data_IF_718535034513
#
_entry.id   IF_718535034513
#
_cell.length_a   1.000
_cell.length_b   1.000
_cell.length_c   1.000
_cell.angle_alpha   90.00
_cell.angle_beta   90.00
_cell.angle_gamma   90.00
#
_symmetry.space_group_name_H-M   'P 1'
#
loop_
_entity.id
_entity.type
_entity.pdbx_description
1 polymer ?
#
# COMPACT_ATOMS: atom_id res chain seq x y z
N UNK A 1 49.69 -0.15 -19.57
CA UNK A 1 48.77 0.25 -18.21
C UNK A 1 47.43 -0.23 -18.72
N UNK A 2 46.73 -1.45 -18.34
CA UNK A 2 45.63 -1.90 -18.74
C UNK A 2 44.67 -0.72 -17.63
N UNK A 3 43.65 -0.08 -17.77
CA UNK A 3 42.66 0.44 -17.43
C UNK A 3 41.58 -0.98 -16.63
N UNK A 4 41.77 -1.04 -15.70
CA UNK A 4 40.74 -2.13 -14.83
C UNK A 4 39.82 -0.65 -14.57
N UNK A 5 38.74 -1.31 -15.57
CA UNK A 5 37.08 -0.60 -15.62
C UNK A 5 37.00 -1.50 -14.54
N UNK A 6 36.65 -1.18 -12.97
CA UNK A 6 35.72 -1.69 -12.03
C UNK A 6 34.39 -1.16 -12.33
N UNK A 7 33.96 -2.13 -12.79
CA UNK A 7 32.46 -2.12 -12.99
C UNK A 7 32.00 -1.99 -11.32
N UNK A 8 31.39 -1.00 -10.85
CA UNK A 8 30.32 -0.82 -10.00
C UNK A 8 29.03 -1.37 -10.50
N UNK A 9 29.46 -2.81 -10.38
CA UNK A 9 27.20 -3.01 -10.79
C UNK A 9 26.78 -3.23 -9.62
N UNK A 10 26.28 -1.73 -9.61
CA UNK A 10 24.80 -1.19 -8.19
C UNK A 10 24.07 -2.59 -8.73
N UNK A 11 23.73 -3.47 -8.16
CA UNK A 11 22.54 -4.65 -7.82
C UNK A 11 21.19 -3.80 -7.90
N UNK A 12 21.55 -3.05 -9.21
CA UNK A 12 20.20 -2.77 -9.41
C UNK A 12 18.63 -4.05 -9.57
N UNK A 13 17.92 -3.32 -8.89
CA UNK A 13 16.63 -4.83 -8.93
C UNK A 13 16.07 -3.84 -9.42
N UNK A 14 16.12 -5.24 -10.97
CA UNK A 14 15.23 -5.40 -11.79
C UNK A 14 14.17 -5.30 -12.08
N UNK A 15 12.99 -4.94 -13.25
CA UNK A 15 12.03 -4.82 -13.13
C UNK A 15 12.00 -6.27 -14.08
N UNK A 16 11.19 -7.13 -13.99
CA UNK A 16 10.61 -8.94 -14.30
C UNK A 16 9.98 -8.35 -15.59
N UNK A 17 9.86 -6.97 -16.15
CA UNK A 17 9.35 -7.29 -17.74
C UNK A 17 10.36 -6.55 -18.42
N UNK A 18 10.38 -6.86 -19.78
CA UNK A 18 11.51 -5.90 -20.51
C UNK A 18 11.13 -4.34 -20.99
N UNK A 19 12.11 -3.19 -20.91
CA UNK A 19 13.62 -3.47 -20.52
C UNK A 19 13.52 -3.45 -19.11
N UNK A 20 14.79 -4.04 -18.65
CA UNK A 20 14.79 -4.84 -17.10
C UNK A 20 15.25 -3.63 -16.20
N UNK A 21 15.88 -2.52 -16.83
CA UNK A 21 16.23 -1.40 -16.43
C UNK A 21 16.21 0.30 -16.58
N UNK A 22 15.03 -0.23 -16.99
CA UNK A 22 13.97 1.58 -17.61
C UNK A 22 12.33 1.25 -16.13
N UNK A 23 11.84 2.31 -16.23
CA UNK A 23 10.63 2.15 -15.03
C UNK A 23 9.55 1.52 -15.51
N UNK A 24 9.12 1.14 -14.94
CA UNK A 24 7.49 0.39 -15.96
C UNK A 24 6.18 0.99 -14.91
N UNK A 25 5.77 1.35 -15.78
CA UNK A 25 3.67 1.43 -15.47
C UNK A 25 3.90 0.30 -13.98
N UNK A 26 3.15 1.13 -12.90
CA UNK A 26 2.62 0.60 -11.86
C UNK A 26 1.03 1.33 -12.02
N UNK A 27 -0.12 0.11 -11.94
CA UNK A 27 -1.49 0.33 -11.99
C UNK A 27 -2.20 0.04 -10.27
N UNK A 28 -1.35 -0.53 -9.59
CA UNK A 28 -1.24 -1.11 -8.02
C UNK A 28 -0.78 -0.81 -7.14
N UNK A 29 -1.07 -0.64 -6.12
CA UNK A 29 0.09 -0.51 -4.93
C UNK A 29 0.05 -1.57 -3.72
N UNK A 30 1.29 -1.95 -3.23
CA UNK A 30 0.57 -2.74 -1.91
C UNK A 30 0.12 -2.23 -0.97
N UNK A 31 -1.24 -2.41 -0.26
CA UNK A 31 -2.11 -2.26 0.65
C UNK A 31 -3.41 -1.54 -0.03
N UNK A 32 -3.34 -1.50 -1.67
CA UNK A 32 -4.53 -1.42 -2.05
C UNK A 32 -5.92 -1.96 -1.72
N UNK A 33 -6.88 -1.22 -1.24
CA UNK A 33 -8.56 -2.21 -1.24
C UNK A 33 -8.31 -3.07 -2.20
N UNK A 34 -8.62 -4.62 -2.29
CA UNK A 34 -9.28 -5.54 -2.77
C UNK A 34 -10.37 -6.14 -2.67
N UNK A 35 -11.20 -7.37 -3.13
CA UNK A 35 -12.24 -7.58 -2.88
C UNK A 35 -13.85 -7.34 -2.92
N UNK A 36 -14.38 -7.46 -1.91
CA UNK A 36 -15.51 -6.95 -1.18
C UNK A 36 -15.92 -6.40 -0.07
N UNK A 37 -16.71 -5.84 0.48
CA UNK A 37 -16.43 -5.46 2.02
C UNK A 37 -16.97 -6.46 2.46
N UNK A 38 -17.30 -7.91 2.18
CA UNK A 38 -17.84 -8.93 3.13
C UNK A 38 -16.42 -9.89 2.41
N UNK A 39 -15.19 -10.12 1.76
CA UNK A 39 -14.26 -10.42 1.50
C UNK A 39 -13.24 -9.45 0.99
N UNK A 40 -12.84 -8.73 2.28
CA UNK A 40 -11.89 -7.52 1.73
C UNK A 40 -10.40 -8.06 2.08
N UNK A 41 -9.93 -7.23 1.07
CA UNK A 41 -8.57 -7.83 1.46
C UNK A 41 -7.40 -6.53 0.91
N UNK A 42 -5.98 -6.39 1.42
CA UNK A 42 -4.73 -5.84 0.74
C UNK A 42 -4.45 -6.17 -0.21
N UNK A 43 -4.19 -5.62 -1.06
CA UNK A 43 -3.25 -5.39 -2.52
C UNK A 43 -1.96 -6.28 -2.29
N UNK A 44 -1.70 -7.36 -2.61
CA UNK A 44 -0.31 -7.85 -2.06
C UNK A 44 1.23 -7.92 -2.74
N UNK A 45 1.33 -6.99 -3.24
CA UNK A 45 2.47 -6.61 -4.40
C UNK A 45 1.68 -5.33 -5.53
N UNK A 46 2.55 -5.10 -6.74
CA UNK A 46 2.18 -4.33 -7.60
C UNK A 46 1.90 -4.67 -8.55
N UNK A 47 1.08 -4.32 -9.23
CA UNK A 47 0.22 -4.35 -10.92
C UNK A 47 0.79 -3.48 -11.54
N UNK A 48 1.52 -4.51 -12.44
CA UNK A 48 2.78 -3.71 -13.72
C UNK A 48 1.59 -4.04 -14.93
N UNK A 49 1.04 -3.05 -15.84
CA UNK A 49 0.56 -2.63 -16.67
C UNK A 49 1.58 -3.15 -17.95
N UNK A 50 0.99 -4.31 -18.41
CA UNK A 50 1.33 -5.28 -19.79
C UNK A 50 0.34 -5.64 -20.49
N UNK A 51 0.50 -5.30 -21.95
CA UNK A 51 -0.29 -6.89 -22.70
C UNK A 51 -0.08 -8.24 -22.35
N UNK A 52 -1.13 -8.73 -23.10
CA UNK A 52 -1.12 -10.34 -22.89
C UNK A 52 -0.16 -10.32 -23.85
N UNK A 53 0.62 -11.90 -23.73
CA UNK A 53 1.25 -12.42 -24.47
C UNK A 53 3.07 -11.39 -24.09
N UNK A 54 3.11 -10.10 -23.21
CA UNK A 54 4.07 -9.90 -22.47
C UNK A 54 5.07 -10.93 -21.94
N UNK A 55 6.03 -10.85 -22.25
CA UNK A 55 7.14 -11.96 -21.41
C UNK A 55 7.82 -11.61 -20.80
N UNK A 56 7.29 -12.02 -18.87
CA UNK A 56 8.09 -12.68 -18.20
C UNK A 56 9.30 -12.80 -17.72
N UNK A 57 10.31 -12.61 -16.65
CA UNK A 57 11.12 -12.68 -16.60
C UNK A 57 11.28 -13.61 -14.74
N UNK A 58 12.41 -14.52 -14.51
CA UNK A 58 12.31 -14.59 -13.31
C UNK A 58 13.90 -13.15 -12.50
N UNK A 59 13.09 -12.88 -11.34
CA UNK A 59 14.70 -11.55 -10.96
C UNK A 59 16.03 -12.34 -10.61
N UNK A 60 15.64 -13.55 -9.93
CA UNK A 60 16.49 -14.37 -8.84
C UNK A 60 16.31 -15.92 -10.08
N UNK A 61 17.57 -16.28 -10.04
CA UNK A 61 17.69 -17.63 -10.28
C UNK A 61 16.98 -18.63 -9.08
N UNK A 62 16.48 -20.07 -9.36
CA UNK A 62 16.53 -20.48 -8.76
C UNK A 62 14.97 -21.73 -9.66
N UNK A 63 14.39 -22.32 -8.20
CA UNK A 63 13.27 -23.40 -9.01
C UNK A 63 12.03 -22.94 -8.74
N UNK A 64 11.27 -23.34 -10.12
CA UNK A 64 10.52 -22.06 -10.10
C UNK A 64 8.93 -23.35 -9.97
N UNK A 65 7.76 -22.64 -9.06
CA UNK A 65 6.79 -23.70 -8.87
C UNK A 65 5.78 -22.39 -9.06
N UNK A 66 4.81 -23.47 -9.38
CA UNK A 66 3.12 -22.89 -9.33
C UNK A 66 2.41 -22.19 -8.21
N UNK A 67 1.62 -21.33 -8.74
CA UNK A 67 0.86 -20.83 -7.90
C UNK A 67 -0.42 -22.18 -7.76
N UNK A 68 -0.92 -21.93 -6.25
CA UNK A 68 -1.93 -22.55 -6.01
C UNK A 68 -3.31 -22.38 -7.28
N UNK A 69 -3.69 -21.51 -7.80
CA UNK A 69 -4.69 -21.28 -8.87
C UNK A 69 -4.03 -21.78 -9.90
N UNK A 70 -2.67 -22.14 -10.04
CA UNK A 70 -2.01 -21.84 -11.40
C UNK A 70 -2.15 -20.75 -12.58
N UNK A 71 -2.40 -19.94 -12.03
CA UNK A 71 -2.16 -18.52 -12.89
C UNK A 71 -1.06 -17.86 -12.53
N UNK A 72 -0.02 -18.08 -12.27
CA UNK A 72 1.44 -17.88 -12.07
C UNK A 72 2.76 -18.60 -11.56
N UNK A 73 3.75 -18.10 -11.26
CA UNK A 73 4.79 -18.68 -10.39
C UNK A 73 5.58 -17.95 -9.21
N UNK A 74 5.87 -18.41 -8.87
CA UNK A 74 7.09 -18.23 -7.84
C UNK A 74 8.51 -18.66 -8.10
N UNK A 75 9.38 -17.66 -7.59
CA UNK A 75 10.78 -18.58 -7.13
C UNK A 75 11.50 -17.84 -6.45
N UNK A 76 12.06 -18.47 -5.44
CA UNK A 76 11.88 -17.89 -3.94
C UNK A 76 10.66 -17.59 -3.21
N UNK A 77 10.94 -15.64 -2.83
CA UNK A 77 10.38 -14.73 -2.46
C UNK A 77 9.32 -13.59 -3.68
N UNK A 78 9.78 -13.90 -5.12
CA UNK A 78 9.27 -13.26 -5.81
C UNK A 78 8.15 -14.31 -6.40
N UNK A 79 7.09 -13.57 -6.49
CA UNK A 79 5.84 -14.09 -7.11
C UNK A 79 5.08 -13.45 -8.64
N UNK A 80 4.88 -13.73 -9.58
CA UNK A 80 4.41 -13.34 -10.86
C UNK A 80 3.38 -14.42 -11.28
N UNK A 81 2.23 -13.28 -10.84
CA UNK A 81 0.90 -14.13 -10.98
C UNK A 81 -0.20 -13.16 -12.39
N UNK A 82 -1.26 -14.05 -12.68
CA UNK A 82 -2.01 -13.79 -13.71
C UNK A 82 -1.04 -13.91 -15.42
N UNK A 83 -0.28 -14.84 -15.17
CA UNK A 83 0.34 -15.66 -16.19
C UNK A 83 -0.27 -16.71 -17.04
N UNK A 84 0.27 -16.96 -18.61
CA UNK A 84 -0.21 -17.87 -19.32
C UNK A 84 1.19 -18.46 -19.86
N UNK A 85 1.31 -19.44 -20.85
CA UNK A 85 2.07 -20.10 -21.10
C UNK A 85 3.18 -20.46 -20.31
N UNK A 86 3.21 -21.10 -19.20
CA UNK A 86 3.82 -20.75 -17.91
C UNK A 86 4.88 -21.94 -18.31
N UNK A 87 6.27 -21.67 -17.86
CA UNK A 87 7.30 -23.03 -16.96
C UNK A 87 6.33 -24.67 -16.16
N UNK A 88 6.90 -25.62 -16.54
CA UNK A 88 6.87 -26.41 -15.61
C UNK A 88 7.16 -26.03 -14.48
N UNK A 89 6.59 -26.45 -13.61
CA UNK A 89 6.03 -26.26 -11.91
C UNK A 89 7.99 -27.37 -11.78
N UNK A 90 8.82 -26.80 -11.31
CA UNK A 90 9.85 -27.71 -10.77
C UNK A 90 10.97 -27.56 -11.35
N UNK A 91 10.75 -26.48 -12.61
CA UNK A 91 11.92 -26.29 -13.53
C UNK A 91 13.11 -25.19 -12.68
N UNK A 92 14.53 -25.44 -12.92
CA UNK A 92 15.29 -24.23 -12.83
C UNK A 92 15.24 -23.99 -13.51
N UNK A 93 15.80 -21.84 -13.21
CA UNK A 93 15.51 -20.82 -13.84
C UNK A 93 17.04 -19.99 -13.47
N UNK A 94 17.09 -19.25 -14.90
CA UNK A 94 18.39 -18.21 -14.71
C UNK A 94 17.64 -17.08 -14.61
N UNK A 95 17.59 -16.28 -13.34
CA UNK A 95 17.44 -14.92 -13.50
C UNK A 95 17.94 -13.89 -13.90
N UNK A 96 17.88 -12.47 -13.75
CA UNK A 96 18.17 -11.59 -14.64
C UNK A 96 19.19 -11.14 -13.43
N UNK A 97 19.20 -11.32 -12.20
CA UNK A 97 20.58 -10.53 -11.70
C UNK A 97 21.71 -11.56 -11.44
N UNK A 98 21.63 -12.57 -11.80
CA UNK A 98 22.29 -13.56 -12.26
C UNK A 98 23.11 -13.69 -13.99
N UNK A 99 22.10 -13.43 -14.68
CA UNK A 99 22.25 -13.57 -16.46
C UNK A 99 21.64 -12.50 -17.07
N UNK A 100 21.94 -10.75 -16.91
CA UNK A 100 21.13 -9.97 -17.37
C UNK A 100 20.85 -9.89 -18.93
N UNK A 101 21.59 -10.52 -19.62
CA UNK A 101 21.71 -10.38 -20.76
C UNK A 101 21.08 -11.40 -21.57
N UNK A 102 20.81 -12.97 -21.01
CA UNK A 102 19.99 -13.65 -21.22
C UNK A 102 19.52 -14.69 -20.29
N UNK A 103 18.32 -14.11 -19.78
CA UNK A 103 17.45 -14.97 -18.04
C UNK A 103 16.61 -15.71 -18.97
N UNK A 104 16.33 -16.39 -17.92
CA UNK A 104 15.09 -17.55 -18.45
C UNK A 104 13.59 -16.94 -18.35
N UNK A 105 12.38 -16.88 -19.69
CA UNK A 105 11.69 -16.59 -19.48
C UNK A 105 10.41 -17.44 -18.63
N UNK A 106 9.62 -17.11 -18.00
CA UNK A 106 9.29 -17.86 -16.64
C UNK A 106 7.56 -18.07 -17.03
N UNK A 107 7.31 -17.17 -17.94
CA UNK A 107 5.85 -17.24 -18.78
C UNK A 107 5.19 -15.56 -19.24
N UNK A 108 4.54 -15.66 -19.65
CA UNK A 108 3.93 -14.29 -20.12
C UNK A 108 2.81 -13.77 -19.46
N UNK A 109 2.18 -12.78 -19.20
CA UNK A 109 1.14 -12.04 -19.29
C UNK A 109 -0.06 -12.63 -19.86
N UNK A 110 -1.25 -13.21 -19.14
CA UNK A 110 -2.39 -13.32 -19.39
C UNK A 110 -3.46 -12.56 -19.99
N UNK A 111 -3.44 -11.15 -18.97
CA UNK A 111 -4.52 -10.29 -19.58
C UNK A 111 -3.65 -9.23 -19.66
N UNK A 112 -4.24 -7.65 -18.86
CA UNK A 112 -4.10 -6.35 -18.86
C UNK A 112 -2.45 -6.00 -17.62
N UNK A 113 -2.32 -6.82 -17.27
CA UNK A 113 -1.20 -6.49 -16.12
C UNK A 113 -0.24 -7.70 -15.64
N UNK A 114 1.00 -7.80 -15.00
CA UNK A 114 1.52 -8.66 -14.21
C UNK A 114 1.36 -8.64 -12.80
N UNK A 115 0.72 -8.94 -12.09
CA UNK A 115 0.71 -8.96 -10.59
C UNK A 115 2.03 -9.79 -9.92
N UNK A 116 2.94 -8.85 -9.49
CA UNK A 116 3.79 -8.89 -8.58
C UNK A 116 4.43 -8.35 -7.19
N UNK A 117 4.30 -9.55 -7.07
CA UNK A 117 4.60 -9.88 -4.88
C UNK A 117 5.86 -9.91 -4.55
N UNK A 118 6.16 -9.93 -3.32
CA UNK A 118 7.69 -9.93 -2.35
C UNK A 118 7.71 -10.82 -1.44
N UNK A 119 7.70 -11.76 -0.90
CA UNK A 119 7.23 -12.10 0.11
C UNK A 119 7.52 -13.98 0.68
N UNK A 120 7.41 -14.68 1.63
CA UNK A 120 7.37 -15.90 1.90
C UNK A 120 5.56 -16.36 1.52
N UNK A 121 5.54 -17.75 1.32
CA UNK A 121 4.16 -18.13 1.47
C UNK A 121 3.62 -17.89 2.00
N UNK A 122 2.11 -17.41 2.56
CA UNK A 122 1.53 -16.58 3.76
C UNK A 122 1.96 -15.56 4.42
N UNK A 123 2.96 -15.07 3.80
CA UNK A 123 3.10 -13.28 4.13
C UNK A 123 4.30 -13.46 5.03
N UNK A 124 4.82 -12.15 5.46
CA UNK A 124 4.70 -11.16 5.28
C UNK A 124 4.71 -11.22 3.91
N UNK A 125 4.31 -9.69 3.45
CA UNK A 125 4.64 -9.35 1.87
C UNK A 125 4.91 -7.92 1.82
N UNK A 126 6.23 -7.40 1.03
CA UNK A 126 6.68 -6.26 1.50
C UNK A 126 6.75 -5.30 0.22
N UNK A 127 6.73 -4.35 0.04
CA UNK A 127 6.41 -3.45 -0.75
C UNK A 127 7.33 -3.36 -1.82
N UNK A 128 7.20 -3.95 -2.99
CA UNK A 128 7.87 -4.06 -4.37
C UNK A 128 8.39 -2.68 -4.20
N UNK A 129 7.99 -1.13 -4.34
CA UNK A 129 8.15 0.12 -5.07
C UNK A 129 9.32 0.74 -3.69
N UNK A 130 9.75 -0.14 -2.64
CA UNK A 130 10.56 -0.13 -1.52
C UNK A 130 11.64 -0.86 -1.27
N UNK A 131 11.23 -2.29 -1.47
CA UNK A 131 12.40 -3.19 -1.41
C UNK A 131 13.24 -3.14 -1.70
N UNK A 132 14.32 -3.42 -1.28
CA UNK A 132 15.69 -2.90 -1.86
C UNK A 132 16.14 -1.94 -2.50
N UNK A 133 15.50 -1.16 -1.99
CA UNK A 133 15.88 0.20 -2.93
C UNK A 133 14.59 0.92 -3.23
N UNK A 134 13.81 -0.37 -4.08
CA UNK A 134 12.75 0.00 -5.41
C UNK A 134 13.42 -0.60 -6.71
N UNK A 135 12.46 -1.11 -7.37
CA UNK A 135 13.10 -1.34 -9.19
C UNK A 135 13.63 -0.14 -9.69
N UNK A 136 14.96 -0.54 -10.33
CA UNK A 136 15.41 0.36 -11.22
C UNK A 136 14.15 1.27 -11.82
N UNK A 137 14.92 2.48 -12.36
CA UNK A 137 14.20 3.91 -12.72
C UNK A 137 12.98 4.39 -12.06
N UNK A 138 12.31 3.78 -11.42
CA UNK A 138 11.64 4.28 -10.38
C UNK A 138 11.79 5.23 -9.71
N UNK A 139 10.72 6.34 -9.78
CA UNK A 139 10.60 7.37 -9.02
C UNK A 139 9.15 7.77 -8.66
N UNK A 140 8.60 8.26 -7.43
CA UNK A 140 7.44 8.69 -7.45
C UNK A 140 7.68 10.26 -6.42
N UNK A 141 7.62 11.42 -6.67
CA UNK A 141 7.39 12.95 -6.66
C UNK A 141 5.98 13.38 -6.77
N UNK A 142 5.16 12.45 -7.03
CA UNK A 142 3.76 12.98 -6.97
C UNK A 142 2.78 13.48 -5.82
N UNK A 143 2.50 15.23 -6.09
CA UNK A 143 1.69 15.22 -4.68
C UNK A 143 0.60 14.36 -4.80
N UNK A 144 0.33 13.68 -3.47
CA UNK A 144 -0.52 13.09 -3.46
C UNK A 144 -1.92 14.06 -3.98
N UNK A 145 -3.43 13.63 -3.87
CA UNK A 145 -4.44 14.74 -3.84
C UNK A 145 -5.87 14.19 -2.68
N UNK A 146 -5.92 14.94 -1.71
CA UNK A 146 -6.47 14.46 -1.01
C UNK A 146 -7.51 15.99 -0.86
N UNK A 147 -9.09 15.09 -1.24
CA UNK A 147 -10.38 16.10 -1.60
C UNK A 147 -10.68 16.56 -0.64
N UNK A 148 -11.24 17.67 -0.19
CA UNK A 148 -11.83 19.13 0.31
C UNK A 148 -13.57 18.92 0.76
N UNK A 149 -13.95 19.57 1.81
CA UNK A 149 -14.72 19.38 2.65
C UNK A 149 -16.53 19.31 1.21
N UNK A 150 -16.11 19.87 0.20
CA UNK A 150 -17.06 19.81 -0.99
C UNK A 150 -18.18 18.54 -0.46
N UNK A 151 -17.34 17.41 -0.83
CA UNK A 151 -17.89 16.22 -1.35
C UNK A 151 -17.45 14.75 -0.22
N UNK A 152 -17.03 15.90 1.05
CA UNK A 152 -16.64 14.41 2.08
C UNK A 152 -16.99 15.09 3.66
N UNK A 153 -17.83 14.28 3.77
CA UNK A 153 -18.20 14.24 5.52
C UNK A 153 -17.12 13.45 6.19
N UNK A 154 -16.10 14.29 6.99
CA UNK A 154 -14.79 13.53 7.56
C UNK A 154 -14.73 13.40 8.69
N UNK A 155 -15.72 13.92 9.80
CA UNK A 155 -15.91 13.77 11.16
C UNK A 155 -16.81 12.74 11.17
N UNK A 156 -16.69 11.65 11.80
CA UNK A 156 -17.55 10.38 12.62
C UNK A 156 -17.28 9.84 14.10
N UNK A 157 -18.18 9.28 14.68
CA UNK A 157 -18.41 8.82 15.87
C UNK A 157 -17.41 7.84 16.28
N UNK A 158 -16.44 7.22 16.88
CA UNK A 158 -15.72 6.22 17.41
C UNK A 158 -16.78 5.10 16.99
N UNK A 159 -16.26 4.45 16.04
CA UNK A 159 -16.94 3.20 16.13
C UNK A 159 -17.79 2.79 14.44
N UNK A 160 -17.72 4.18 13.75
CA UNK A 160 -18.25 4.43 12.29
C UNK A 160 -17.68 3.77 11.14
N UNK A 161 -16.67 2.68 11.29
CA UNK A 161 -15.97 1.89 10.43
C UNK A 161 -16.98 0.50 10.56
N UNK A 162 -18.09 0.50 11.46
CA UNK A 162 -18.45 -0.92 11.84
C UNK A 162 -19.79 -0.36 10.82
N UNK A 163 -20.89 -1.83 11.40
CA UNK A 163 -21.96 -1.85 10.73
C UNK A 163 -23.40 -0.35 10.48
N UNK A 164 -23.17 0.44 11.64
CA UNK A 164 -23.37 1.71 11.50
C UNK A 164 -22.14 3.10 11.32
N UNK A 165 -23.35 3.61 10.47
CA UNK A 165 -21.88 5.08 10.58
C UNK A 165 -22.81 6.50 11.27
N UNK A 166 -22.36 7.13 11.62
CA UNK A 166 -22.83 8.07 12.58
C UNK A 166 -22.17 9.65 12.27
N UNK A 167 -22.37 10.29 11.20
CA UNK A 167 -22.05 11.33 11.08
C UNK A 167 -21.45 12.99 12.47
N UNK A 168 -20.74 13.46 12.01
CA UNK A 168 -20.53 14.65 13.29
C UNK A 168 -20.14 15.84 12.45
N UNK A 169 -21.32 17.26 12.86
CA UNK A 169 -21.01 18.36 12.71
C UNK A 169 -20.85 19.21 13.94
N UNK A 170 -19.95 20.05 13.60
CA UNK A 170 -19.69 21.26 14.21
C UNK A 170 -20.53 21.50 15.56
N UNK A 171 -20.47 21.36 16.74
CA UNK A 171 -18.76 21.25 17.54
C UNK A 171 -18.57 19.97 17.27
N UNK A 172 -17.38 19.72 16.99
CA UNK A 172 -16.90 18.42 17.47
C UNK A 172 -16.63 17.88 18.83
N UNK A 173 -17.29 16.95 19.11
CA UNK A 173 -16.76 16.45 20.83
C UNK A 173 -16.65 14.95 21.03
N UNK A 174 -16.27 14.78 21.87
CA UNK A 174 -15.73 12.95 22.43
C UNK A 174 -15.04 12.30 21.28
N UNK A 175 -15.24 11.46 21.10
CA UNK A 175 -14.03 10.49 20.35
C UNK A 175 -14.81 10.09 19.03
N UNK A 176 -13.88 11.14 18.17
CA UNK A 176 -14.35 10.92 16.70
C UNK A 176 -12.95 10.19 15.44
N UNK A 177 -13.48 10.08 14.52
CA UNK A 177 -12.79 9.00 13.21
C UNK A 177 -12.65 10.36 12.56
N UNK A 178 -11.65 9.95 11.81
CA UNK A 178 -11.78 11.13 10.70
C UNK A 178 -11.11 10.21 9.44
N UNK A 179 -11.80 10.42 8.53
CA UNK A 179 -12.25 10.04 7.49
C UNK A 179 -11.64 10.80 6.01
N UNK A 180 -10.52 10.47 5.25
CA UNK A 180 -10.23 11.15 3.72
C UNK A 180 -10.36 10.60 2.65
N UNK A 181 -10.86 11.27 1.63
CA UNK A 181 -10.97 10.43 0.42
C UNK A 181 -9.82 11.02 -0.22
N UNK A 182 -8.35 10.03 -0.78
CA UNK A 182 -7.34 10.55 -1.51
C UNK A 182 -6.84 8.97 -2.19
N UNK A 183 -6.04 9.80 -2.98
CA UNK A 183 -4.98 8.93 -4.37
C UNK A 183 -3.70 9.48 -4.09
N UNK A 184 -2.93 8.37 -4.72
CA UNK A 184 -1.46 8.99 -5.41
C UNK A 184 -1.61 9.33 -6.88
N UNK A 185 -0.78 10.08 -7.22
CA UNK A 185 -0.71 10.35 -8.65
C UNK A 185 -0.05 9.75 -9.26
N UNK A 186 1.08 9.62 -8.89
CA UNK A 186 2.01 8.71 -9.02
C UNK A 186 3.46 9.45 -10.33
N UNK A 187 4.42 9.34 -10.45
CA UNK A 187 5.03 10.18 -11.28
C UNK A 187 5.75 9.14 -12.24
N UNK A 188 6.37 8.26 -12.22
CA UNK A 188 7.54 7.66 -13.03
C UNK A 188 6.97 6.43 -13.15
N UNK A 189 6.60 5.69 -14.35
CA UNK A 189 6.46 4.47 -14.48
C UNK A 189 5.11 4.01 -14.11
N UNK A 190 3.87 5.02 -14.32
CA UNK A 190 2.52 4.77 -13.78
C UNK A 190 1.38 5.45 -14.92
N UNK A 191 0.29 5.08 -14.46
CA UNK A 191 -0.88 5.21 -15.42
C UNK A 191 -1.43 6.39 -14.09
N UNK A 192 -1.74 7.66 -14.06
CA UNK A 192 -1.67 8.72 -13.55
C UNK A 192 -3.05 8.29 -12.38
N UNK A 193 -4.05 7.25 -12.56
CA UNK A 193 -5.58 7.21 -12.02
C UNK A 193 -5.71 5.65 -11.35
N UNK A 194 -4.63 4.90 -10.36
CA UNK A 194 -5.42 3.56 -9.87
C UNK A 194 -4.36 3.09 -8.88
N UNK A 195 -3.53 3.79 -8.51
CA UNK A 195 -2.62 3.79 -6.77
C UNK A 195 -3.25 4.56 -5.62
N UNK A 196 -3.16 3.60 -4.99
CA UNK A 196 -3.56 4.22 -3.73
C UNK A 196 -2.44 5.13 -2.41
N UNK A 197 -2.51 5.14 -1.33
CA UNK A 197 -1.69 6.33 -1.01
C UNK A 197 -0.33 5.13 -0.40
N UNK A 198 1.05 5.81 -0.20
CA UNK A 198 2.13 4.68 0.53
C UNK A 198 1.77 4.74 2.17
N UNK A 199 1.46 6.49 2.26
CA UNK A 199 1.43 6.90 3.88
C UNK A 199 0.72 7.97 3.79
N UNK A 200 -0.24 7.73 5.09
CA UNK A 200 -0.57 8.81 5.60
C UNK A 200 -0.78 9.09 7.07
N UNK A 201 -0.80 11.17 7.18
CA UNK A 201 -0.56 11.11 8.22
C UNK A 201 -1.93 12.43 8.12
N UNK A 202 -2.52 12.64 9.78
CA UNK A 202 -3.30 13.51 9.76
C UNK A 202 -2.54 14.45 11.12
N UNK A 203 -3.21 15.62 11.22
CA UNK A 203 -3.12 16.56 12.43
C UNK A 203 -4.39 17.17 12.44
N UNK A 204 -4.66 18.17 13.36
CA UNK A 204 -5.70 18.95 13.94
C UNK A 204 -5.43 20.23 13.82
N UNK A 205 -5.94 21.25 13.25
CA UNK A 205 -5.78 22.94 13.36
C UNK A 205 -6.71 23.29 14.62
N UNK A 206 -6.40 24.27 15.31
CA UNK A 206 -7.43 24.89 16.18
C UNK A 206 -7.93 26.18 15.26
N UNK A 207 -9.11 26.51 15.43
CA UNK A 207 -9.69 27.67 14.03
C UNK A 207 -9.48 29.01 15.09
N UNK A 208 -9.77 28.86 16.24
CA UNK A 208 -9.22 30.31 16.80
C UNK A 208 -7.62 30.38 17.24
N UNK A 209 -6.64 29.49 17.59
CA UNK A 209 -5.68 30.14 17.74
C UNK A 209 -4.40 29.75 16.91
N UNK A 210 -4.88 28.69 15.59
CA UNK A 210 -4.21 28.65 14.77
C UNK A 210 -3.49 26.82 14.83
N UNK A 211 -3.21 26.85 16.44
CA UNK A 211 -2.33 25.82 16.94
C UNK A 211 -2.63 24.15 15.97
N UNK A 212 -1.53 23.67 15.58
CA UNK A 212 -1.69 22.32 15.32
C UNK A 212 -1.29 21.15 16.39
N UNK A 213 -1.85 19.98 16.29
CA UNK A 213 -1.44 19.05 17.05
C UNK A 213 -1.14 17.68 16.01
N UNK A 214 -0.32 17.15 15.82
CA UNK A 214 -0.06 16.08 15.27
C UNK A 214 1.83 16.41 14.49
N UNK A 215 1.88 15.99 13.20
CA UNK A 215 1.06 15.17 12.50
C UNK A 215 0.94 13.93 13.31
N UNK A 216 0.01 13.27 13.05
CA UNK A 216 -0.17 11.62 13.83
C UNK A 216 0.27 11.08 12.08
N UNK A 217 1.10 9.80 12.69
CA UNK A 217 0.84 8.76 11.39
C UNK A 217 -0.25 7.60 11.41
N UNK A 218 -0.78 7.45 10.62
CA UNK A 218 -1.84 6.41 10.37
C UNK A 218 -1.26 4.93 9.66
N UNK A 219 -1.10 4.86 8.47
CA UNK A 219 -1.26 3.98 7.63
C UNK A 219 0.52 4.31 6.83
N UNK A 220 1.14 3.04 6.86
CA UNK A 220 2.30 3.27 5.98
C UNK A 220 2.22 1.88 5.21
N UNK A 221 2.26 1.63 3.83
CA UNK A 221 2.53 0.34 3.59
C UNK A 221 3.93 -0.20 3.27
N UNK A 222 4.77 -0.01 4.03
CA UNK A 222 6.13 -0.88 3.71
C UNK A 222 5.60 -2.75 3.40
N UNK A 223 4.85 -3.06 4.24
CA UNK A 223 4.47 -4.26 4.17
C UNK A 223 2.87 -4.36 4.51
N UNK A 224 2.64 -5.45 3.71
CA UNK A 224 1.29 -5.96 4.37
C UNK A 224 1.01 -7.55 4.88
N UNK A 225 0.52 -7.83 5.48
CA UNK A 225 0.09 -9.20 6.48
C UNK A 225 0.98 -9.18 7.38
N UNK A 226 0.92 -9.26 8.66
CA UNK A 226 -0.47 -8.81 9.34
C UNK A 226 -0.96 -7.32 9.59
N UNK A 227 -2.16 -7.15 10.14
CA UNK A 227 -3.07 -7.97 10.03
C UNK A 227 -3.77 -8.31 8.58
N UNK A 228 -4.61 -9.58 8.68
CA UNK A 228 -5.15 -10.57 7.42
C UNK A 228 -6.52 -9.28 7.05
N UNK A 229 -6.63 -10.07 6.13
CA UNK A 229 -8.06 -9.80 5.29
C UNK A 229 -8.84 -9.74 6.26
N UNK A 230 -10.42 -9.51 5.54
CA UNK A 230 -11.64 -9.04 6.24
C UNK A 230 -11.06 -8.02 7.01
N UNK A 231 -12.34 -7.96 8.19
CA UNK A 231 -12.39 -6.94 9.04
C UNK A 231 -11.64 -5.63 9.11
N UNK A 232 -10.20 -6.06 9.75
CA UNK A 232 -8.70 -4.93 9.66
C UNK A 232 -8.51 -4.15 8.71
N UNK A 233 -9.26 -4.93 7.18
CA UNK A 233 -8.93 -3.80 6.03
C UNK A 233 -10.11 -2.79 5.95
N UNK A 234 -11.04 -3.01 6.28
CA UNK A 234 -12.54 -1.90 6.67
C UNK A 234 -12.21 -1.14 7.89
N UNK A 235 -10.80 -1.41 8.80
CA UNK A 235 -10.23 -0.33 9.71
C UNK A 235 -10.03 1.09 8.84
N UNK A 236 -8.98 -0.02 8.04
CA UNK A 236 -8.62 1.58 7.10
C UNK A 236 -9.09 1.85 6.10
N UNK A 237 -10.20 1.12 4.90
CA UNK A 237 -10.71 1.52 3.86
C UNK A 237 -12.36 1.72 4.63
N UNK A 238 -13.08 2.71 4.17
CA UNK A 238 -14.59 2.58 4.95
C UNK A 238 -15.30 1.97 4.14
N UNK A 239 -16.00 0.86 4.55
CA UNK A 239 -17.17 -0.18 4.63
C UNK A 239 -17.87 0.62 3.47
N UNK A 240 -18.31 1.60 4.16
CA UNK A 240 -19.30 2.02 3.71
C UNK A 240 -19.76 3.01 1.98
N UNK A 241 -18.60 3.06 1.87
CA UNK A 241 -17.96 3.84 0.89
C UNK A 241 -16.67 2.72 -0.14
N UNK A 242 -16.96 1.48 0.07
CA UNK A 242 -15.45 0.56 -0.31
C UNK A 242 -15.31 0.76 -1.80
N UNK A 243 -14.11 0.71 -1.82
CA UNK A 243 -13.57 0.80 -3.22
C UNK A 243 -12.01 -0.22 -3.62
N UNK A 244 -12.19 -0.39 -4.75
CA UNK A 244 -10.81 -1.66 -5.47
C UNK A 244 -9.89 -0.68 -6.30
N UNK A 245 -10.50 0.23 -6.27
CA UNK A 245 -9.97 1.35 -7.77
C UNK A 245 -9.78 2.67 -7.06
N UNK A 246 -8.77 3.15 -7.13
CA UNK A 246 -8.32 4.39 -6.69
C UNK A 246 -8.97 5.23 -7.06
N UNK A 247 -9.26 6.89 -6.38
CA UNK A 247 -8.99 7.04 -5.08
C UNK A 247 -10.12 6.11 -4.11
N UNK A 248 -9.08 6.27 -2.49
CA UNK A 248 -10.13 5.50 -1.27
C UNK A 248 -10.80 6.33 -0.42
N UNK A 249 -11.51 5.58 0.11
CA UNK A 249 -11.86 6.57 1.36
C UNK A 249 -11.35 5.51 2.94
N UNK A 250 -9.87 6.84 3.19
CA UNK A 250 -9.64 5.93 4.34
C UNK A 250 -10.26 6.51 5.71
N UNK A 251 -9.99 5.61 6.75
CA UNK A 251 -9.80 6.11 8.36
C UNK A 251 -8.77 6.72 8.70
N UNK A 252 -8.31 7.98 8.55
CA UNK A 252 -6.91 8.41 9.40
C UNK A 252 -6.55 8.25 10.60
N UNK A 253 -7.71 7.92 11.39
CA UNK A 253 -7.17 7.53 12.59
C UNK A 253 -6.64 6.24 13.04
N UNK A 254 -7.28 5.16 12.19
CA UNK A 254 -6.91 3.97 12.80
C UNK A 254 -5.24 3.16 11.92
N UNK A 255 -4.78 3.24 12.63
CA UNK A 255 -2.67 3.23 12.06
C UNK A 255 -2.64 1.76 12.15
N UNK A 256 -1.62 1.56 11.80
CA UNK A 256 -0.76 0.42 11.02
C UNK A 256 0.54 0.30 12.25
N UNK A 257 0.58 -0.51 13.22
CA UNK A 257 1.83 -0.37 14.21
C UNK A 257 2.16 -1.44 14.01
N UNK A 258 3.43 -2.33 14.43
CA UNK A 258 3.43 -3.57 14.33
C UNK A 258 3.25 -4.42 13.38
N UNK A 259 2.52 -3.92 12.05
CA UNK A 259 2.13 -4.54 11.26
C UNK A 259 0.51 -5.45 11.94
N UNK A 260 -0.42 -4.36 12.78
CA UNK A 260 -1.64 -4.76 13.17
C UNK A 260 -2.66 -3.24 12.99
N UNK A 261 -3.41 -3.58 12.47
CA UNK A 261 -4.54 -1.91 12.25
C UNK A 261 -5.14 -1.92 13.57
N UNK A 262 -4.84 -0.88 14.12
CA UNK A 262 -5.43 -0.61 15.26
C UNK A 262 -6.35 0.47 14.96
N UNK A 263 -7.95 -0.24 15.68
CA UNK A 263 -9.10 1.25 15.90
C UNK A 263 -8.64 1.79 17.30
N UNK A 264 -8.81 3.32 16.34
CA UNK A 264 -8.31 4.11 17.34
C UNK A 264 -9.21 5.29 16.44
N UNK A 265 -9.07 6.58 17.67
CA UNK A 265 -10.46 7.77 17.70
C UNK A 265 -9.12 9.04 17.89
N UNK A 266 -9.63 10.29 17.28
CA UNK A 266 -8.97 11.80 17.68
C UNK A 266 -10.43 11.50 19.01
N UNK A 267 -9.41 11.46 20.41
CA UNK A 267 -10.70 11.88 21.61
C UNK A 267 -10.50 13.55 21.41
N UNK A 268 -10.99 14.32 21.17
CA UNK A 268 -11.62 15.54 21.52
C UNK A 268 -11.21 16.12 22.94
N UNK A 269 -11.51 15.78 23.81
CA UNK A 269 -11.26 16.09 25.40
C UNK A 269 -10.17 15.20 26.23
N UNK A 270 -9.22 14.54 24.70
CA UNK A 270 -7.69 13.77 25.75
C UNK A 270 -7.42 14.73 27.01
N UNK A 271 -7.37 14.26 28.20
CA UNK A 271 -6.16 14.86 29.30
C UNK A 271 -4.76 14.65 28.86
N UNK A 272 -4.16 15.74 29.49
CA UNK A 272 -2.68 15.98 29.04
C UNK A 272 -2.28 14.61 29.45
N UNK A 273 -1.06 13.71 29.33
CA UNK A 273 0.28 12.83 29.96
C UNK A 273 -0.97 11.46 29.68
N UNK A 274 -2.10 11.32 29.29
CA UNK A 274 -2.50 10.38 28.63
C UNK A 274 -2.67 9.36 27.93
N UNK A 275 -2.47 8.47 26.99
CA UNK A 275 -2.69 6.99 26.08
C UNK A 275 -3.61 8.08 25.19
N UNK A 276 -3.66 8.03 23.83
CA UNK A 276 -4.61 8.16 22.83
C UNK A 276 -6.33 7.47 23.28
N UNK A 277 -5.98 6.71 24.18
CA UNK A 277 -7.22 6.10 24.77
C UNK A 277 -7.60 6.20 26.42
N UNK A 278 -7.28 7.12 26.77
CA UNK A 278 -6.98 7.28 28.00
C UNK A 278 -8.18 8.73 28.35
N UNK A 279 -8.22 9.00 29.88
CA UNK A 279 -9.34 9.45 30.76
C UNK A 279 -9.63 11.30 29.85
N UNK A 280 -10.79 11.39 29.74
CA UNK A 280 -11.29 12.90 29.31
C UNK A 280 -10.42 13.68 30.67
N UNK A 281 -10.50 15.19 29.56
CA UNK A 281 -10.21 16.14 30.48
C UNK A 281 -11.71 16.61 31.27
N UNK A 282 -11.36 17.01 32.34
CA UNK A 282 -12.67 17.58 32.98
C UNK A 282 -12.83 19.40 32.83
N UNK A 283 -11.73 19.52 33.16
CA UNK A 283 -11.63 21.09 32.48
C UNK A 283 -11.11 21.64 31.34
N UNK A 284 -11.18 22.78 30.45
CA UNK A 284 -10.33 22.63 29.27
C UNK A 284 -8.63 22.96 29.34
N UNK A 285 -8.44 23.56 30.89
CA UNK A 285 -6.64 23.45 31.07
C UNK A 285 -6.14 22.00 31.27
N UNK A 286 -6.97 21.10 31.68
CA UNK A 286 -6.63 19.64 31.60
C UNK A 286 -6.20 18.93 30.05
N UNK A 287 -6.88 19.67 29.09
CA UNK A 287 -7.31 19.41 27.98
C UNK A 287 -6.10 19.09 27.06
N UNK A 288 -5.31 18.40 26.60
CA UNK A 288 -4.37 17.78 25.51
C UNK A 288 -4.71 19.07 23.76
N UNK A 289 -6.06 18.97 23.87
CA UNK A 289 -7.40 19.39 22.76
C UNK A 289 -7.61 20.49 23.83
N UNK A 290 -7.62 22.10 23.95
CA UNK A 290 -8.42 22.90 24.53
C UNK A 290 -9.31 23.16 23.39
N UNK A 291 -10.44 23.09 23.80
CA UNK A 291 -11.66 23.97 22.99
C UNK A 291 -11.78 25.52 23.50
#
# INVERSE_FOLDING_TARGET
MIFNLVLILFSTYPWPLKPFDTAHGVSGTLGDGRGSVTDSRFHWGIDIPAGPGTNVFSITSGRAYHTQHHDGIYVGNYWYIHLENIIASGSQVVGILDNPLNPDRIGDVAGDHLHFQIGPSGGPFTNPLSYDGGPVGYTDNGMPIVWGSATAHWFWRSGSEGQTVQEVQSPLWGKIDIRTYCQDRQTSGGVNTTSGIYRLEWLVRSRNTGTAYGPYQTTVFPQVQPPNNGAPVLLVYDRHNYRTVSPFYYWVTNPIINNQVEDRYWNTKLRQGEDWNGLDARINAEAYFPD
#
